data_IF_857463964082
#
_entry.id   IF_857463964082
#
_cell.length_a   1.000
_cell.length_b   1.000
_cell.length_c   1.000
_cell.angle_alpha   90.00
_cell.angle_beta   90.00
_cell.angle_gamma   90.00
#
_symmetry.space_group_name_H-M   'P 1'
#
loop_
_entity.id
_entity.type
_entity.pdbx_description
1 polymer ?
#
# COMPACT_ATOMS: atom_id res chain seq x y z
N UNK A 1 -72.77 -6.32 1.97
CA UNK A 1 -71.71 -5.84 2.61
C UNK A 1 -70.89 -6.42 3.00
N UNK A 2 -71.22 -8.08 2.88
CA UNK A 2 -70.23 -9.16 3.76
C UNK A 2 -69.21 -9.75 2.28
N UNK A 3 -69.50 -9.97 0.96
CA UNK A 3 -69.06 -9.69 0.29
C UNK A 3 -67.01 -8.81 -0.03
N UNK A 4 -67.72 -7.47 0.38
CA UNK A 4 -66.97 -6.75 0.52
C UNK A 4 -65.66 -6.85 1.95
N UNK A 5 -66.37 -7.35 2.81
CA UNK A 5 -65.27 -7.55 4.01
C UNK A 5 -64.54 -8.89 3.64
N UNK A 6 -65.27 -9.32 2.94
CA UNK A 6 -64.28 -11.30 2.77
C UNK A 6 -63.22 -10.84 1.50
N UNK A 7 -63.29 -9.83 0.95
CA UNK A 7 -62.18 -9.49 0.15
C UNK A 7 -61.59 -8.75 1.07
N UNK A 8 -61.97 -7.76 1.62
CA UNK A 8 -60.73 -7.24 2.66
C UNK A 8 -60.07 -7.91 3.15
N UNK A 9 -60.62 -8.61 3.96
CA UNK A 9 -59.72 -9.76 5.18
C UNK A 9 -58.96 -10.50 4.10
N UNK A 10 -58.96 -11.43 2.98
CA UNK A 10 -58.07 -12.05 1.96
C UNK A 10 -56.94 -10.75 1.40
N UNK A 11 -57.60 -9.42 0.44
CA UNK A 11 -56.28 -8.74 0.41
C UNK A 11 -55.60 -8.34 1.86
N UNK A 12 -55.91 -7.89 2.80
CA UNK A 12 -55.23 -7.91 3.92
C UNK A 12 -54.01 -8.85 4.17
N UNK A 13 -54.58 -9.84 4.23
CA UNK A 13 -54.08 -11.22 4.64
C UNK A 13 -52.54 -11.53 4.00
N UNK A 14 -52.80 -11.68 2.10
CA UNK A 14 -51.94 -11.39 1.39
C UNK A 14 -51.17 -10.20 1.30
N UNK A 15 -51.15 -9.14 2.01
CA UNK A 15 -50.80 -7.58 1.96
C UNK A 15 -49.85 -7.85 2.48
N UNK A 16 -50.48 -8.59 4.25
CA UNK A 16 -49.40 -8.78 5.10
C UNK A 16 -48.30 -10.02 5.18
N UNK A 17 -48.69 -11.03 3.99
CA UNK A 17 -47.98 -11.76 3.86
C UNK A 17 -46.69 -11.57 3.00
N UNK A 18 -47.08 -10.45 1.92
CA UNK A 18 -45.72 -10.17 0.92
C UNK A 18 -45.20 -8.70 1.99
N UNK A 19 -45.38 -8.32 2.91
CA UNK A 19 -44.41 -7.50 3.19
C UNK A 19 -43.68 -8.38 4.39
N UNK A 20 -44.31 -8.96 4.88
CA UNK A 20 -43.35 -9.98 5.68
C UNK A 20 -42.33 -10.95 5.22
N UNK A 21 -42.71 -11.47 3.59
CA UNK A 21 -41.95 -11.61 2.81
C UNK A 21 -40.60 -10.65 2.33
N UNK A 22 -41.12 -9.68 2.00
CA UNK A 22 -39.77 -8.61 1.46
C UNK A 22 -38.97 -8.43 2.93
N UNK A 23 -39.48 -8.01 3.77
CA UNK A 23 -39.02 -7.92 5.09
C UNK A 23 -37.82 -8.67 5.36
N UNK A 24 -38.36 -10.09 5.37
CA UNK A 24 -37.05 -11.64 5.11
C UNK A 24 -36.29 -11.05 4.23
N UNK A 25 -36.65 -11.22 2.72
CA UNK A 25 -35.42 -11.21 1.63
C UNK A 25 -34.67 -9.43 2.00
N UNK A 26 -35.13 -8.88 2.32
CA UNK A 26 -34.40 -7.84 2.89
C UNK A 26 -33.02 -8.02 3.77
N UNK A 27 -33.69 -8.71 4.56
CA UNK A 27 -32.84 -9.25 6.15
C UNK A 27 -31.93 -10.33 5.33
N UNK A 28 -32.16 -10.95 4.94
CA UNK A 28 -31.19 -12.26 4.01
C UNK A 28 -30.48 -11.51 2.94
N UNK A 29 -30.57 -10.50 2.15
CA UNK A 29 -29.82 -9.57 1.30
C UNK A 29 -28.97 -9.02 2.43
N UNK A 30 -29.44 -8.26 3.55
CA UNK A 30 -28.29 -7.73 4.30
C UNK A 30 -27.03 -9.00 5.21
N UNK A 31 -27.59 -9.65 5.66
CA UNK A 31 -26.62 -10.75 6.21
C UNK A 31 -25.69 -11.36 5.45
N UNK A 32 -26.23 -11.51 3.77
CA UNK A 32 -25.42 -12.19 2.61
C UNK A 32 -24.38 -10.97 2.17
N UNK A 33 -24.80 -9.51 2.64
CA UNK A 33 -23.76 -8.52 2.09
C UNK A 33 -22.72 -8.00 3.34
N UNK A 34 -23.18 -8.14 4.82
CA UNK A 34 -21.87 -8.20 5.73
C UNK A 34 -20.94 -9.48 6.06
N UNK A 35 -22.12 -10.92 5.36
CA UNK A 35 -20.67 -11.78 5.26
C UNK A 35 -19.88 -11.85 4.60
N UNK A 36 -19.87 -10.89 2.97
CA UNK A 36 -19.54 -11.16 2.14
C UNK A 36 -18.35 -10.21 2.18
N UNK A 37 -18.51 -8.79 2.68
CA UNK A 37 -17.93 -7.58 3.01
C UNK A 37 -16.79 -8.21 4.15
N UNK A 38 -17.11 -9.06 5.24
CA UNK A 38 -16.37 -9.73 6.22
C UNK A 38 -14.86 -10.81 5.38
N UNK A 39 -15.33 -11.42 4.36
CA UNK A 39 -14.55 -12.37 3.91
C UNK A 39 -13.74 -11.36 3.19
N UNK A 40 -14.01 -9.95 2.32
CA UNK A 40 -13.57 -9.22 1.48
C UNK A 40 -12.43 -8.63 2.49
N UNK A 41 -12.85 -7.93 3.95
CA UNK A 41 -12.32 -7.51 4.85
C UNK A 41 -10.83 -8.38 5.28
N UNK A 42 -11.27 -9.86 5.84
CA UNK A 42 -9.88 -10.73 6.35
C UNK A 42 -9.02 -10.87 4.57
N UNK A 43 -9.46 -10.90 3.36
CA UNK A 43 -8.78 -11.34 2.46
C UNK A 43 -7.72 -9.68 2.25
N UNK A 44 -8.03 -8.54 2.53
CA UNK A 44 -7.52 -7.56 2.75
C UNK A 44 -6.19 -7.95 3.74
N UNK A 45 -6.75 -7.80 4.78
CA UNK A 45 -5.64 -7.75 6.00
C UNK A 45 -4.63 -9.15 5.85
N UNK A 46 -5.28 -10.53 5.05
CA UNK A 46 -4.18 -11.23 4.52
C UNK A 46 -3.60 -10.71 3.64
N UNK A 47 -3.85 -9.78 2.98
CA UNK A 47 -2.74 -9.44 1.72
C UNK A 47 -1.54 -8.31 2.54
N UNK A 48 -2.78 -7.79 3.58
CA UNK A 48 -1.10 -6.36 3.93
C UNK A 48 -0.03 -7.04 4.44
N UNK A 49 -0.75 -7.95 5.11
CA UNK A 49 0.46 -9.15 6.63
C UNK A 49 1.53 -9.38 5.37
N UNK A 50 1.06 -9.95 4.57
CA UNK A 50 1.97 -10.33 3.48
C UNK A 50 2.78 -9.48 2.88
N UNK A 51 2.08 -8.35 2.25
CA UNK A 51 3.00 -7.16 1.89
C UNK A 51 3.93 -6.31 2.48
N UNK A 52 3.72 -6.60 4.19
CA UNK A 52 4.25 -5.91 5.14
C UNK A 52 5.35 -6.78 5.83
N UNK A 53 5.28 -7.86 5.66
CA UNK A 53 6.42 -8.84 5.39
C UNK A 53 6.87 -9.09 4.71
N UNK A 54 6.93 -8.71 3.32
CA UNK A 54 7.76 -8.77 2.04
C UNK A 54 8.57 -7.31 2.37
N UNK A 55 7.85 -6.35 2.55
CA UNK A 55 8.45 -4.73 2.91
C UNK A 55 9.88 -4.91 3.79
N UNK A 56 9.35 -5.78 4.89
CA UNK A 56 10.24 -6.03 6.24
C UNK A 56 11.59 -6.83 5.39
N UNK A 57 11.57 -7.36 5.17
CA UNK A 57 12.72 -8.45 4.27
C UNK A 57 13.32 -7.31 3.20
N UNK A 58 12.81 -6.77 2.13
CA UNK A 58 13.09 -5.96 1.51
C UNK A 58 13.88 -4.77 2.33
N UNK A 59 13.60 -3.84 3.41
CA UNK A 59 14.29 -3.00 4.05
C UNK A 59 15.50 -3.59 4.91
N UNK A 60 15.41 -4.53 5.02
CA UNK A 60 16.42 -5.27 5.73
C UNK A 60 18.10 -5.47 4.70
N UNK A 61 17.37 -5.97 3.75
CA UNK A 61 18.39 -5.93 2.36
C UNK A 61 18.66 -4.85 1.94
N UNK A 62 18.09 -3.53 2.28
CA UNK A 62 18.42 -2.64 1.61
C UNK A 62 19.70 -1.79 2.75
N UNK A 63 19.36 -1.89 4.02
CA UNK A 63 20.48 -1.79 5.10
C UNK A 63 21.31 -2.34 4.83
N UNK A 64 21.14 -3.95 4.70
CA UNK A 64 22.73 -4.22 4.14
C UNK A 64 23.60 -3.87 2.80
N UNK A 65 22.65 -3.55 2.08
CA UNK A 65 23.52 -2.93 0.57
C UNK A 65 23.47 -1.72 1.03
N UNK A 66 23.04 -0.39 2.60
CA UNK A 66 23.72 0.61 2.21
C UNK A 66 24.91 0.34 3.75
N UNK A 67 24.62 -0.43 4.32
CA UNK A 67 26.51 -0.79 5.01
C UNK A 67 27.29 -1.22 4.47
N UNK A 68 26.97 -1.96 3.29
CA UNK A 68 28.31 -2.01 2.30
C UNK A 68 28.33 -1.16 1.14
N UNK A 69 27.73 0.25 0.55
CA UNK A 69 28.17 1.23 0.36
C UNK A 69 28.70 1.96 1.12
N UNK A 70 28.51 2.01 2.54
CA UNK A 70 28.95 3.25 3.69
C UNK A 70 30.47 2.59 3.38
N UNK A 71 30.95 1.06 3.66
CA UNK A 71 32.19 -0.06 4.25
C UNK A 71 33.08 0.40 2.49
N UNK A 72 32.56 0.36 1.67
CA UNK A 72 33.45 1.15 0.28
C UNK A 72 33.79 2.10 0.32
N UNK A 73 33.05 2.80 0.79
CA UNK A 73 33.41 4.46 0.33
C UNK A 73 34.36 4.76 1.47
N UNK A 74 34.04 4.55 3.16
CA UNK A 74 35.19 4.36 3.86
C UNK A 74 36.43 3.93 3.29
N UNK A 75 36.42 2.69 2.92
CA UNK A 75 37.24 2.08 2.66
C UNK A 75 38.54 2.67 0.75
N UNK A 76 37.55 3.68 0.33
CA UNK A 76 38.28 4.30 -0.78
C UNK A 76 38.86 5.60 -0.31
N UNK A 77 38.14 6.48 0.58
CA UNK A 77 38.36 7.57 1.15
C UNK A 77 39.86 7.09 2.17
N UNK A 78 39.82 6.10 2.43
CA UNK A 78 41.14 5.95 4.01
C UNK A 78 42.23 5.86 2.50
N UNK A 79 41.94 5.23 1.11
CA UNK A 79 43.25 5.21 0.16
C UNK A 79 43.11 6.42 -0.35
N UNK A 80 42.10 7.21 -1.23
CA UNK A 80 42.20 8.56 -1.16
C UNK A 80 43.04 9.21 -0.51
N UNK A 81 42.81 9.37 0.92
CA UNK A 81 43.84 10.29 1.90
C UNK A 81 45.38 9.47 1.73
N UNK A 82 45.42 8.16 1.44
CA UNK A 82 46.83 7.61 1.38
C UNK A 82 47.48 8.55 0.55
N UNK A 83 46.89 8.57 -1.07
CA UNK A 83 47.65 9.33 -2.19
C UNK A 83 47.94 10.54 -1.91
N UNK A 84 46.69 11.19 -1.29
CA UNK A 84 47.09 12.80 -0.72
C UNK A 84 48.56 12.50 -0.70
N UNK A 85 48.76 11.89 0.81
CA UNK A 85 49.84 11.91 1.40
C UNK A 85 51.17 11.47 0.84
N UNK A 86 50.93 10.78 -0.48
CA UNK A 86 52.35 10.35 -0.99
C UNK A 86 51.96 11.42 -2.74
N UNK A 87 51.00 12.06 -2.92
CA UNK A 87 51.62 13.22 -3.75
C UNK A 87 52.17 14.63 -2.63
N UNK A 88 51.68 14.91 -1.73
CA UNK A 88 52.82 15.83 -0.96
C UNK A 88 54.04 15.25 -0.33
N UNK A 89 54.20 14.19 -0.45
CA UNK A 89 55.97 13.62 -0.50
C UNK A 89 56.79 13.19 -1.51
N UNK A 90 56.02 12.99 -2.70
CA UNK A 90 56.41 13.01 -4.02
C UNK A 90 56.73 13.59 -4.79
N UNK A 91 55.88 14.91 -4.87
CA UNK A 91 55.60 16.20 -5.55
C UNK A 91 55.22 15.38 -6.72
N UNK A 92 54.67 14.54 -6.92
CA UNK A 92 54.07 14.05 -8.28
C UNK A 92 52.53 13.73 -8.13
N UNK A 93 51.73 14.44 -8.78
CA UNK A 93 50.13 15.28 -8.90
C UNK A 93 50.00 13.72 -8.72
N UNK A 94 48.69 13.22 -8.33
CA UNK A 94 47.95 12.61 -8.55
C UNK A 94 46.18 12.97 -8.82
N UNK A 95 45.87 12.02 -9.74
CA UNK A 95 44.34 12.27 -10.25
C UNK A 95 43.45 11.56 -8.96
N UNK A 96 43.26 12.18 -8.01
CA UNK A 96 42.42 11.40 -6.71
C UNK A 96 41.19 11.48 -7.02
N UNK A 97 40.11 10.54 -7.45
CA UNK A 97 38.49 11.13 -7.71
C UNK A 97 37.63 11.63 -6.25
N UNK A 98 37.11 12.60 -6.27
CA UNK A 98 35.98 12.95 -5.34
C UNK A 98 34.73 11.97 -5.31
N UNK A 99 34.63 11.69 -4.03
CA UNK A 99 33.47 10.09 -3.61
C UNK A 99 32.42 11.18 -3.62
N UNK A 100 31.64 10.99 -3.98
CA UNK A 100 29.94 11.65 -3.42
C UNK A 100 29.67 10.97 -2.08
N UNK A 101 29.07 11.55 -1.43
CA UNK A 101 28.14 10.85 -0.21
C UNK A 101 26.99 10.18 -0.66
N UNK A 102 27.20 8.92 -0.38
CA UNK A 102 26.19 7.71 -0.72
C UNK A 102 25.19 7.95 -0.34
N UNK A 103 24.92 8.76 0.88
CA UNK A 103 23.34 8.74 1.49
C UNK A 103 22.80 9.98 1.20
N UNK A 104 23.24 11.15 0.59
CA UNK A 104 22.65 12.45 0.59
C UNK A 104 21.37 12.36 -0.56
N UNK A 105 21.02 11.53 -1.28
CA UNK A 105 19.90 11.53 -2.37
C UNK A 105 19.48 10.27 -2.64
N UNK A 106 19.62 9.00 -1.78
CA UNK A 106 18.43 7.27 -2.03
C UNK A 106 17.42 7.56 -2.62
N UNK A 107 16.79 9.21 -2.77
CA UNK A 107 15.58 8.83 -3.00
C UNK A 107 14.98 10.10 -4.58
N UNK A 108 15.97 11.00 -4.34
CA UNK A 108 15.77 11.52 -5.41
C UNK A 108 15.52 11.16 -7.12
N UNK A 109 14.66 11.03 -6.77
CA UNK A 109 13.53 10.52 -8.25
C UNK A 109 14.26 11.37 -9.41
N UNK A 110 14.87 11.37 -10.60
CA UNK A 110 15.29 12.28 -11.81
C UNK A 110 13.69 13.22 -12.06
N UNK A 111 12.80 13.10 -11.84
CA UNK A 111 11.81 13.47 -12.65
C UNK A 111 10.33 14.25 -10.77
N UNK A 112 9.77 14.99 -11.11
CA UNK A 112 9.17 15.52 -10.38
C UNK A 112 7.77 14.64 -10.65
N UNK A 113 7.43 14.41 -9.25
CA UNK A 113 6.60 13.62 -8.13
C UNK A 113 5.76 14.05 -9.38
N UNK A 114 4.78 12.96 -10.26
CA UNK A 114 3.78 14.01 -10.54
C UNK A 114 2.47 13.30 -9.62
N UNK A 115 1.70 14.55 -9.56
CA UNK A 115 0.48 14.61 -8.40
C UNK A 115 -0.21 12.95 -8.51
N UNK A 116 -0.48 12.41 -7.46
CA UNK A 116 -1.49 11.44 -8.25
C UNK A 116 -2.91 11.95 -8.27
N UNK A 117 -3.21 11.97 -9.15
CA UNK A 117 -4.57 12.52 -9.37
C UNK A 117 -5.21 11.26 -9.30
N UNK A 118 -6.50 11.57 -7.79
CA UNK A 118 -7.38 10.34 -7.58
C UNK A 118 -8.27 10.94 -8.53
N UNK A 119 -8.83 9.80 -9.29
CA UNK A 119 -9.59 10.10 -10.59
C UNK A 119 -11.02 10.34 -9.88
N UNK A 120 -11.70 11.10 -10.52
CA UNK A 120 -13.09 11.37 -9.44
C UNK A 120 -14.04 10.83 -9.96
N UNK A 121 -14.18 9.46 -10.61
CA UNK A 121 -15.00 8.65 -10.99
C UNK A 121 -15.10 6.97 -10.47
N UNK A 122 -14.95 7.23 -9.39
CA UNK A 122 -14.93 6.20 -8.49
C UNK A 122 -16.68 5.74 -7.44
N UNK A 123 -17.47 7.25 -7.98
CA UNK A 123 -18.95 7.31 -7.40
C UNK A 123 -19.59 7.48 -8.05
N UNK A 124 -20.19 7.22 -9.53
CA UNK A 124 -21.32 6.74 -10.32
C UNK A 124 -21.85 5.86 -10.02
N UNK A 125 -22.77 6.03 -9.08
CA UNK A 125 -24.14 4.97 -8.76
C UNK A 125 -25.35 5.47 -9.40
#
# INVERSE_FOLDING_TARGET
>A
MDERKRKRMLSNRESARRSRMKKQQRLDDLINQAAHLRNENEQIVMQINLITQQYAELETENSVLRAQVMELTDRLQSLNSVLHIFEEVSGMAMDIPEIPDPLLRPWQLPCPAQPIMATADMFQL
#
